data_IF_355439602556
#
_entry.id   IF_355439602556
#
_cell.length_a   1.000
_cell.length_b   1.000
_cell.length_c   1.000
_cell.angle_alpha   90.00
_cell.angle_beta   90.00
_cell.angle_gamma   90.00
#
_symmetry.space_group_name_H-M   'P 1'
#
loop_
_entity.id
_entity.type
_entity.pdbx_description
1 polymer ?
#
# COMPACT_ATOMS: atom_id res chain seq x y z
N UNK A 1 -18.10 -30.76 42.78
CA UNK A 1 -18.49 -31.41 41.25
C UNK A 1 -17.87 -30.35 40.10
N UNK A 2 -17.08 -30.87 39.40
CA UNK A 2 -15.30 -30.60 39.22
C UNK A 2 -15.66 -29.63 38.22
N UNK A 3 -14.44 -28.70 37.47
CA UNK A 3 -13.03 -29.23 36.90
C UNK A 3 -12.74 -29.32 35.71
N UNK A 4 -11.89 -28.39 34.58
CA UNK A 4 -10.73 -28.96 33.60
C UNK A 4 -11.35 -29.26 32.59
N UNK A 5 -11.08 -29.19 31.64
CA UNK A 5 -9.73 -28.67 30.72
C UNK A 5 -9.63 -28.27 29.00
N UNK A 6 -8.80 -27.09 28.47
CA UNK A 6 -7.22 -27.71 28.06
C UNK A 6 -7.32 -28.71 26.92
N UNK A 7 -7.19 -28.17 26.26
CA UNK A 7 -6.30 -29.33 24.56
C UNK A 7 -6.24 -28.64 23.63
N UNK A 8 -5.13 -28.23 22.93
CA UNK A 8 -4.36 -28.71 22.35
C UNK A 8 -4.48 -29.49 20.84
N UNK A 9 -4.64 -28.45 19.49
CA UNK A 9 -4.23 -28.99 18.35
C UNK A 9 -3.01 -28.84 18.04
N UNK A 10 -2.15 -30.36 17.57
CA UNK A 10 -1.06 -30.32 17.06
C UNK A 10 -0.87 -30.74 15.36
N UNK A 11 -0.01 -30.04 14.64
CA UNK A 11 -0.52 -30.20 13.15
C UNK A 11 0.01 -31.53 13.15
N UNK A 12 -0.71 -32.64 12.03
CA UNK A 12 0.05 -33.88 12.06
C UNK A 12 0.91 -33.55 9.95
N UNK A 13 1.88 -33.75 10.24
CA UNK A 13 3.01 -33.80 9.33
C UNK A 13 2.30 -35.33 8.39
N UNK A 14 2.54 -35.54 7.36
CA UNK A 14 3.05 -36.79 6.76
C UNK A 14 4.07 -36.60 5.39
N UNK A 15 5.06 -38.16 5.43
CA UNK A 15 6.27 -37.78 4.21
C UNK A 15 6.10 -38.96 4.73
N UNK A 16 5.88 -39.60 3.30
CA UNK A 16 6.88 -41.33 3.13
C UNK A 16 5.89 -41.91 1.98
N UNK A 17 6.22 -42.01 0.96
CA UNK A 17 7.19 -42.26 0.26
C UNK A 17 7.01 -44.19 -0.09
N UNK A 18 6.40 -44.56 -1.26
CA UNK A 18 7.37 -45.41 -2.20
C UNK A 18 6.40 -46.31 -3.48
N UNK A 19 7.33 -46.07 -4.51
CA UNK A 19 7.42 -47.08 -5.57
C UNK A 19 6.38 -48.05 -5.64
N UNK A 20 5.82 -48.18 -6.99
CA UNK A 20 5.73 -49.03 -7.65
C UNK A 20 6.16 -49.30 -9.42
N UNK A 21 6.94 -49.74 -9.57
CA UNK A 21 7.34 -49.82 -11.29
C UNK A 21 6.39 -50.72 -11.74
N UNK A 22 6.12 -50.21 -13.47
CA UNK A 22 5.25 -51.53 -14.44
C UNK A 22 5.88 -50.60 -15.57
N UNK A 23 6.96 -51.30 -16.60
CA UNK A 23 6.76 -50.81 -17.93
C UNK A 23 6.11 -51.67 -18.44
N UNK A 24 5.74 -51.05 -19.87
CA UNK A 24 4.75 -51.59 -20.68
C UNK A 24 4.56 -50.91 -22.35
N UNK A 25 5.37 -51.02 -23.08
CA UNK A 25 5.31 -50.05 -24.24
C UNK A 25 4.14 -50.80 -25.01
N UNK A 26 3.67 -50.19 -25.79
CA UNK A 26 3.28 -50.50 -27.71
C UNK A 26 2.23 -49.58 -27.82
N UNK A 27 3.06 -49.01 -29.06
CA UNK A 27 2.02 -47.96 -29.66
C UNK A 27 2.52 -48.76 -31.51
N UNK A 28 2.12 -48.40 -32.62
CA UNK A 28 0.44 -47.85 -33.07
C UNK A 28 -0.28 -48.93 -33.81
N UNK A 29 -1.33 -48.62 -34.02
CA UNK A 29 -2.35 -48.71 -35.41
C UNK A 29 -2.95 -47.34 -35.35
N UNK A 30 -3.06 -46.92 -36.79
CA UNK A 30 -3.94 -45.88 -37.51
C UNK A 30 -5.35 -45.81 -37.47
N UNK A 31 -5.77 -44.28 -37.56
CA UNK A 31 -6.83 -43.82 -37.96
C UNK A 31 -7.70 -43.90 -36.99
N UNK A 32 -8.19 -42.89 -36.44
CA UNK A 32 -9.32 -42.03 -37.33
C UNK A 32 -9.22 -40.41 -37.19
N UNK A 33 -9.81 -39.57 -38.22
CA UNK A 33 -9.28 -37.85 -37.77
C UNK A 33 -10.46 -37.60 -36.91
N UNK A 34 -10.30 -36.91 -36.31
CA UNK A 34 -10.50 -36.00 -35.28
C UNK A 34 -10.12 -34.39 -35.46
N UNK A 35 -11.83 -33.57 -35.40
CA UNK A 35 -11.86 -32.24 -35.51
C UNK A 35 -11.04 -31.12 -34.85
N UNK A 36 -10.53 -30.15 -35.25
CA UNK A 36 -9.97 -28.96 -34.81
C UNK A 36 -11.15 -28.49 -34.55
N UNK A 37 -10.28 -27.59 -32.78
CA UNK A 37 -11.07 -26.86 -31.90
C UNK A 37 -12.00 -25.78 -32.95
N UNK A 38 -12.79 -25.50 -33.01
CA UNK A 38 -13.37 -24.55 -33.27
C UNK A 38 -13.34 -22.86 -32.66
N UNK A 39 -12.78 -22.34 -33.42
CA UNK A 39 -12.45 -20.20 -32.78
C UNK A 39 -13.91 -20.42 -32.91
N UNK A 40 -14.62 -19.65 -31.30
CA UNK A 40 -15.61 -19.11 -31.08
C UNK A 40 -14.93 -17.49 -31.78
N UNK A 41 -16.29 -17.41 -32.68
CA UNK A 41 -16.10 -15.77 -32.82
C UNK A 41 -17.28 -15.49 -32.76
N UNK A 42 -17.08 -15.06 -32.14
CA UNK A 42 -18.30 -14.08 -31.17
C UNK A 42 -19.09 -13.32 -32.44
N UNK A 43 -20.36 -13.33 -32.10
CA UNK A 43 -21.52 -12.92 -33.30
C UNK A 43 -21.61 -11.43 -32.76
N UNK A 44 -21.38 -10.79 -34.31
CA UNK A 44 -21.84 -9.41 -33.97
C UNK A 44 -23.09 -9.17 -33.48
N UNK A 45 -23.42 -8.57 -32.13
CA UNK A 45 -25.04 -8.06 -32.07
C UNK A 45 -25.32 -6.42 -32.79
N UNK A 46 -26.19 -6.88 -34.17
CA UNK A 46 -26.23 -5.50 -34.74
C UNK A 46 -26.78 -4.44 -33.70
N UNK A 47 -26.50 -2.92 -34.24
CA UNK A 47 -27.08 -2.47 -33.58
C UNK A 47 -28.22 -1.71 -34.21
N UNK A 48 -29.38 -1.35 -34.37
CA UNK A 48 -30.60 -0.35 -35.26
C UNK A 48 -30.48 0.90 -34.51
N UNK A 49 -29.74 1.74 -35.81
CA UNK A 49 -29.72 3.21 -35.83
C UNK A 49 -30.77 3.98 -35.51
N UNK A 50 -31.13 5.03 -34.97
CA UNK A 50 -31.92 6.52 -34.90
C UNK A 50 -30.98 7.47 -34.17
N UNK A 51 -30.58 8.91 -34.72
CA UNK A 51 -31.05 9.31 -35.98
C UNK A 51 -30.85 10.88 -35.92
N UNK A 52 -30.55 11.37 -37.20
CA UNK A 52 -30.86 12.89 -37.17
C UNK A 52 -30.16 13.75 -36.96
N UNK A 53 -28.94 14.30 -37.89
CA UNK A 53 -29.03 15.11 -38.84
C UNK A 53 -28.80 17.31 -37.96
N UNK A 54 -27.94 17.87 -38.85
CA UNK A 54 -27.78 17.98 -40.53
C UNK A 54 -26.78 18.67 -40.87
N UNK A 55 -26.70 18.66 -42.22
CA UNK A 55 -25.43 18.85 -43.33
C UNK A 55 -25.06 20.71 -42.76
N UNK A 56 -23.85 21.07 -43.24
CA UNK A 56 -23.43 21.01 -44.53
C UNK A 56 -21.61 21.43 -45.04
N UNK A 57 -21.61 21.39 -46.21
CA UNK A 57 -20.08 21.07 -46.77
C UNK A 57 -19.97 22.76 -46.80
N UNK A 58 -18.24 22.92 -46.98
CA UNK A 58 -17.48 23.41 -48.01
C UNK A 58 -16.91 24.68 -47.57
N UNK A 59 -15.26 24.47 -48.49
CA UNK A 59 -14.64 26.00 -48.19
C UNK A 59 -13.08 26.37 -47.88
N UNK A 60 -12.12 25.48 -49.06
CA UNK A 60 -10.87 26.10 -48.89
C UNK A 60 -10.31 27.74 -48.76
N UNK A 61 -9.37 28.02 -48.21
CA UNK A 61 -8.65 28.38 -48.67
C UNK A 61 -8.15 30.44 -47.87
N UNK A 62 -6.81 30.27 -47.48
CA UNK A 62 -5.70 31.49 -47.64
C UNK A 62 -5.97 32.73 -46.90
N UNK A 63 -5.12 33.11 -45.71
CA UNK A 63 -5.20 34.61 -45.49
C UNK A 63 -4.24 35.09 -43.85
N UNK A 64 -2.85 34.88 -43.81
CA UNK A 64 -2.10 35.88 -43.41
C UNK A 64 -2.77 37.58 -43.99
N UNK A 65 -1.96 38.29 -43.00
CA UNK A 65 -1.73 38.93 -41.68
C UNK A 65 -2.07 40.32 -41.22
N UNK A 66 -1.45 40.56 -39.50
CA UNK A 66 -1.05 41.92 -39.61
C UNK A 66 -2.18 42.14 -38.04
N UNK A 67 -1.22 42.69 -37.12
CA UNK A 67 -0.96 44.13 -36.58
C UNK A 67 -1.82 44.70 -35.34
N UNK A 68 -1.72 44.39 -34.12
CA UNK A 68 -1.64 45.54 -33.08
C UNK A 68 -2.01 47.06 -33.60
N UNK A 69 -2.28 47.68 -32.45
CA UNK A 69 -2.37 47.72 -30.92
C UNK A 69 -3.35 48.87 -30.05
N UNK A 70 -2.99 48.12 -28.69
CA UNK A 70 -2.87 49.24 -27.64
C UNK A 70 -4.04 49.91 -27.18
N UNK A 71 -4.59 50.25 -26.34
CA UNK A 71 -4.94 51.54 -25.40
C UNK A 71 -6.09 51.55 -24.60
N UNK A 72 -6.44 52.20 -23.94
CA UNK A 72 -7.53 53.28 -23.11
C UNK A 72 -8.42 52.86 -21.90
N UNK A 73 -7.88 53.07 -20.82
CA UNK A 73 -8.73 52.65 -19.21
C UNK A 73 -10.14 53.89 -19.30
N UNK A 74 -11.30 53.36 -18.76
CA UNK A 74 -12.10 54.56 -18.47
C UNK A 74 -12.86 54.08 -17.88
N UNK A 75 -13.18 54.16 -16.49
CA UNK A 75 -14.13 54.61 -15.07
C UNK A 75 -15.87 54.68 -15.24
N UNK A 76 -16.19 53.71 -15.22
CA UNK A 76 -18.03 53.71 -14.76
C UNK A 76 -19.01 54.93 -15.31
N UNK A 77 -20.11 54.34 -15.21
CA UNK A 77 -21.07 54.73 -14.11
C UNK A 77 -22.28 53.41 -13.57
N UNK A 78 -23.12 53.34 -12.64
CA UNK A 78 -23.97 53.41 -12.04
C UNK A 78 -25.32 52.88 -13.12
N UNK A 79 -26.31 52.34 -12.88
CA UNK A 79 -27.23 53.44 -11.90
C UNK A 79 -28.60 51.76 -11.19
N UNK A 80 -29.10 52.13 -10.19
CA UNK A 80 -30.35 51.93 -9.97
C UNK A 80 -30.90 50.98 -9.36
N UNK A 81 -31.27 50.78 -8.04
CA UNK A 81 -32.99 49.62 -7.89
C UNK A 81 -33.05 49.55 -6.65
N UNK A 82 -33.23 50.03 -5.30
CA UNK A 82 -33.39 49.73 -4.46
C UNK A 82 -35.40 49.71 -4.29
N UNK A 83 -35.90 48.99 -3.29
CA UNK A 83 -35.86 49.37 -1.96
C UNK A 83 -35.88 48.17 -0.79
N UNK A 84 -35.74 48.56 0.59
CA UNK A 84 -36.07 47.67 2.00
C UNK A 84 -37.77 47.64 1.95
N UNK A 85 -38.34 47.19 2.83
CA UNK A 85 -38.12 47.14 4.50
C UNK A 85 -39.16 45.70 4.86
N UNK A 86 -39.15 45.48 6.18
CA UNK A 86 -39.07 45.88 7.50
C UNK A 86 -38.95 44.52 8.38
N UNK A 87 -38.45 44.71 9.53
CA UNK A 87 -38.19 43.69 10.47
C UNK A 87 -39.36 43.36 11.27
N UNK A 88 -38.96 42.64 12.67
CA UNK A 88 -39.86 42.41 13.75
C UNK A 88 -40.67 40.98 13.82
N UNK A 89 -40.95 40.22 15.32
CA UNK A 89 -40.43 40.36 16.43
C UNK A 89 -40.20 38.94 16.93
N UNK A 90 -39.83 38.46 17.83
CA UNK A 90 -40.12 37.12 18.52
C UNK A 90 -40.97 37.76 19.81
N UNK A 91 -41.50 36.41 20.36
CA UNK A 91 -41.15 36.61 22.28
C UNK A 91 -41.39 35.46 23.05
N UNK A 92 -41.03 35.29 24.18
CA UNK A 92 -41.34 34.30 24.81
C UNK A 92 -42.50 33.98 25.88
N UNK A 93 -42.29 33.02 26.83
CA UNK A 93 -43.52 32.33 27.40
C UNK A 93 -43.80 33.60 28.31
N UNK A 94 -45.17 33.13 29.02
CA UNK A 94 -45.40 32.25 30.71
C UNK A 94 -46.66 31.21 30.72
N UNK A 95 -46.73 30.28 31.49
CA UNK A 95 -47.34 30.20 32.74
C UNK A 95 -48.66 29.59 32.24
N UNK A 96 -49.22 28.22 32.99
CA UNK A 96 -50.04 27.61 34.24
C UNK A 96 -49.87 26.50 34.35
N UNK A 97 -49.38 25.61 35.55
CA UNK A 97 -50.11 24.62 36.28
C UNK A 97 -51.09 25.08 37.64
N UNK A 98 -51.92 24.08 38.48
CA UNK A 98 -51.56 22.93 39.25
C UNK A 98 -53.04 22.08 38.75
N UNK A 99 -52.88 21.40 40.34
CA UNK A 99 -52.95 20.89 41.57
C UNK A 99 -52.28 19.79 41.63
N UNK A 100 -51.98 18.90 43.19
CA UNK A 100 -51.29 19.06 44.19
C UNK A 100 -51.01 17.74 44.86
N UNK A 101 -50.28 17.85 46.15
CA UNK A 101 -50.03 16.63 46.67
C UNK A 101 -48.76 16.33 47.49
N UNK A 102 -48.00 17.24 48.81
CA UNK A 102 -47.41 16.87 49.21
C UNK A 102 -47.29 16.55 51.42
N UNK A 103 -46.78 15.99 51.95
CA UNK A 103 -45.42 16.46 52.19
C UNK A 103 -44.64 15.64 52.98
N UNK A 104 -43.28 15.93 53.17
CA UNK A 104 -42.48 16.25 54.45
C UNK A 104 -41.45 15.59 55.11
N UNK A 105 -40.04 15.33 55.11
CA UNK A 105 -39.64 16.71 55.69
C UNK A 105 -38.23 16.26 56.41
N UNK A 106 -37.23 17.03 56.95
CA UNK A 106 -35.85 16.82 57.08
C UNK A 106 -35.31 16.05 58.29
N UNK A 107 -33.82 15.92 58.39
CA UNK A 107 -32.79 16.19 59.32
C UNK A 107 -31.78 15.06 59.22
N UNK A 108 -30.79 15.20 59.52
CA UNK A 108 -29.49 14.72 59.98
C UNK A 108 -29.55 13.51 61.14
N UNK A 109 -28.22 12.83 61.24
CA UNK A 109 -27.47 12.04 61.98
C UNK A 109 -25.93 11.78 61.50
N UNK A 110 -24.97 12.24 62.24
CA UNK A 110 -23.94 12.17 63.22
C UNK A 110 -24.14 10.66 63.05
N UNK A 111 -22.35 11.14 63.83
CA UNK A 111 -22.04 9.74 64.49
C UNK A 111 -20.43 8.87 63.41
N UNK A 112 -19.41 9.27 63.74
CA UNK A 112 -18.40 8.47 64.33
C UNK A 112 -18.11 6.79 63.60
N UNK A 113 -16.84 6.42 63.58
CA UNK A 113 -15.84 7.11 64.12
C UNK A 113 -14.27 6.03 63.61
N UNK A 114 -13.43 6.41 64.08
CA UNK A 114 -11.70 6.50 63.12
C UNK A 114 -11.19 4.92 63.46
N UNK A 115 -10.43 4.76 62.88
CA UNK A 115 -9.09 3.78 63.34
C UNK A 115 -8.71 2.72 63.58
N UNK A 116 -8.34 1.48 63.93
CA UNK A 116 -6.78 1.15 62.41
C UNK A 116 -6.35 -0.29 62.58
N UNK A 117 -5.62 -0.16 62.02
CA UNK A 117 -4.27 -1.38 61.78
C UNK A 117 -4.86 -2.66 61.33
N UNK A 118 -4.26 -3.77 60.42
CA UNK A 118 -3.08 -3.61 60.47
C UNK A 118 -2.05 -3.97 59.10
N UNK A 119 -0.68 -3.70 59.47
CA UNK A 119 0.41 -3.66 58.23
C UNK A 119 0.63 -5.77 58.12
N UNK A 120 1.00 -6.19 56.88
CA UNK A 120 2.33 -6.95 56.96
C UNK A 120 2.92 -6.50 55.42
N UNK A 121 4.22 -6.02 56.01
CA UNK A 121 5.11 -6.08 55.21
C UNK A 121 5.76 -7.55 54.83
N UNK A 122 6.41 -7.99 53.72
CA UNK A 122 7.51 -9.28 53.68
C UNK A 122 8.98 -8.42 53.11
N UNK A 123 9.78 -9.07 53.16
CA UNK A 123 11.28 -8.62 53.83
C UNK A 123 11.70 -8.76 52.16
N UNK A 124 13.03 -7.53 52.07
CA UNK A 124 14.25 -7.81 51.22
C UNK A 124 15.00 -9.23 52.00
N UNK A 125 15.55 -9.79 50.86
CA UNK A 125 16.91 -10.80 51.17
C UNK A 125 18.02 -10.42 50.14
N UNK A 126 19.22 -9.61 50.98
CA UNK A 126 20.00 -9.87 50.24
C UNK A 126 20.96 -10.96 50.24
N UNK A 127 21.41 -11.02 49.32
CA UNK A 127 22.84 -10.91 48.91
C UNK A 127 24.07 -11.98 49.17
N UNK A 128 24.84 -12.51 47.95
CA UNK A 128 26.24 -13.14 48.31
C UNK A 128 26.87 -13.39 47.10
N UNK A 129 27.98 -12.14 47.62
CA UNK A 129 29.19 -12.60 46.59
C UNK A 129 30.68 -13.29 47.24
N UNK A 130 31.32 -14.17 46.82
CA UNK A 130 32.57 -14.13 46.74
C UNK A 130 33.73 -15.17 46.66
N UNK A 131 34.55 -15.48 46.19
CA UNK A 131 35.47 -16.13 46.01
C UNK A 131 35.32 -17.57 45.66
N UNK A 132 36.56 -17.60 44.40
CA UNK A 132 37.85 -17.31 44.16
C UNK A 132 38.75 -18.47 44.73
N UNK A 133 39.74 -19.08 43.63
CA UNK A 133 40.55 -19.69 43.69
C UNK A 133 41.53 -19.87 42.47
N UNK A 134 42.71 -19.41 42.27
CA UNK A 134 44.01 -19.71 41.87
C UNK A 134 44.12 -20.79 41.97
N UNK A 135 45.66 -21.78 40.93
CA UNK A 135 46.25 -22.77 41.14
C UNK A 135 47.07 -22.21 40.05
N UNK A 136 48.15 -21.98 40.29
CA UNK A 136 49.86 -21.89 39.81
C UNK A 136 50.37 -23.43 38.82
N UNK A 137 50.98 -23.03 37.89
CA UNK A 137 52.24 -23.13 37.18
C UNK A 137 53.29 -24.48 37.52
N UNK A 138 53.25 -24.96 36.55
CA UNK A 138 54.80 -25.63 36.48
C UNK A 138 55.74 -25.98 35.15
N UNK A 139 56.84 -25.58 34.85
CA UNK A 139 57.56 -25.67 33.75
C UNK A 139 57.94 -26.98 33.27
N UNK A 140 58.62 -27.46 32.06
CA UNK A 140 59.77 -28.17 31.39
C UNK A 140 60.67 -29.69 31.82
N UNK A 141 61.50 -29.87 31.02
CA UNK A 141 62.13 -29.56 29.73
C UNK A 141 62.87 -30.53 28.68
N UNK A 142 63.30 -30.39 27.54
CA UNK A 142 63.85 -31.02 26.61
C UNK A 142 63.33 -30.95 25.22
N UNK A 143 63.87 -29.88 24.34
CA UNK A 143 64.86 -29.70 23.68
C UNK A 143 65.86 -30.73 23.20
N UNK A 144 66.02 -30.14 21.51
CA UNK A 144 66.64 -30.19 20.45
C UNK A 144 66.46 -30.25 19.51
N UNK A 145 66.72 -29.04 18.93
CA UNK A 145 67.98 -28.22 17.96
C UNK A 145 68.25 -28.94 16.52
N UNK A 146 67.63 -27.94 15.72
CA UNK A 146 68.16 -27.09 14.47
C UNK A 146 68.11 -26.94 13.29
N UNK A 147 67.49 -25.99 12.93
CA UNK A 147 69.02 -25.14 11.99
C UNK A 147 68.69 -23.85 11.40
N UNK A 148 69.99 -22.97 11.35
CA UNK A 148 69.95 -21.71 10.74
C UNK A 148 69.03 -20.67 10.11
N UNK A 149 69.12 -19.28 10.49
CA UNK A 149 69.49 -18.20 9.75
C UNK A 149 68.40 -17.76 8.47
N UNK A 150 67.22 -16.84 8.42
CA UNK A 150 67.51 -15.63 7.43
C UNK A 150 67.46 -14.78 8.35
N UNK A 151 67.82 -13.69 7.47
CA UNK A 151 68.10 -11.71 7.71
C UNK A 151 66.56 -11.70 7.07
N UNK A 152 65.28 -10.57 7.24
CA UNK A 152 64.61 -10.22 6.79
C UNK A 152 64.53 -8.84 7.13
N UNK A 153 64.86 -7.56 6.70
CA UNK A 153 64.74 -6.22 6.36
C UNK A 153 63.39 -5.69 6.65
N UNK A 154 63.12 -4.08 7.00
CA UNK A 154 62.15 -3.50 7.17
C UNK A 154 61.77 -2.96 5.72
N UNK A 155 60.41 -3.01 5.73
CA UNK A 155 59.96 -2.18 4.89
C UNK A 155 58.57 -1.37 5.30
N UNK A 156 58.54 0.15 4.92
CA UNK A 156 57.23 0.38 5.22
C UNK A 156 55.73 0.20 5.39
N UNK A 157 54.79 0.55 5.71
CA UNK A 157 53.79 0.15 5.72
C UNK A 157 53.09 0.90 4.85
N UNK A 158 52.74 0.06 3.72
CA UNK A 158 51.30 1.20 2.66
C UNK A 158 50.20 0.46 3.11
N UNK A 159 49.47 1.84 3.37
CA UNK A 159 47.85 1.48 3.18
C UNK A 159 47.11 1.52 2.24
N UNK A 160 46.51 0.71 2.04
CA UNK A 160 45.10 0.12 1.55
C UNK A 160 44.15 -0.70 2.07
N UNK A 161 42.81 0.26 2.91
CA UNK A 161 41.94 -0.27 3.19
C UNK A 161 41.66 -1.32 2.04
N UNK A 162 40.56 -2.57 2.33
CA UNK A 162 39.94 -4.18 1.91
C UNK A 162 39.26 -3.36 0.70
N UNK A 163 39.41 -3.15 -0.64
CA UNK A 163 38.90 -3.16 -1.68
C UNK A 163 37.12 -3.73 -1.32
N UNK A 164 36.07 -2.83 -0.88
CA UNK A 164 34.84 -3.65 -1.14
C UNK A 164 34.27 -4.54 -2.41
N UNK A 165 34.10 -5.68 -2.34
CA UNK A 165 33.60 -6.35 -3.38
C UNK A 165 32.76 -5.09 -4.74
N UNK A 166 33.43 -5.04 -5.79
CA UNK A 166 32.62 -3.95 -6.98
C UNK A 166 31.44 -5.15 -7.05
N UNK A 167 30.35 -3.88 -6.66
CA UNK A 167 28.64 -3.87 -7.11
C UNK A 167 29.05 -4.58 -8.58
N UNK A 168 28.61 -6.26 -8.59
CA UNK A 168 28.24 -6.65 -10.34
C UNK A 168 27.39 -5.61 -10.34
N UNK A 169 27.08 -5.36 -11.59
CA UNK A 169 26.68 -4.42 -12.80
C UNK A 169 25.06 -5.90 -13.44
N UNK A 170 23.75 -5.57 -12.33
CA UNK A 170 22.83 -6.35 -12.61
C UNK A 170 22.38 -5.63 -13.61
N UNK A 171 22.71 -5.96 -15.08
CA UNK A 171 22.47 -5.71 -16.28
C UNK A 171 20.74 -5.46 -16.37
N UNK A 172 20.30 -4.50 -16.71
CA UNK A 172 18.73 -4.98 -17.23
C UNK A 172 18.42 -5.84 -17.92
N UNK A 173 17.18 -5.98 -18.13
CA UNK A 173 16.72 -7.20 -19.10
C UNK A 173 16.79 -6.47 -20.34
N UNK A 174 17.18 -6.38 -21.08
CA UNK A 174 17.18 -6.24 -22.94
C UNK A 174 17.02 -4.90 -23.12
N UNK A 175 16.43 -4.76 -24.50
CA UNK A 175 16.51 -3.36 -24.89
C UNK A 175 15.69 -2.04 -23.52
N UNK A 176 16.05 -0.78 -24.21
CA UNK A 176 15.03 0.11 -22.77
C UNK A 176 14.43 0.22 -22.33
N UNK A 177 13.94 0.43 -20.89
CA UNK A 177 12.29 -0.18 -20.50
C UNK A 177 11.51 1.03 -21.12
N UNK A 178 10.31 0.53 -21.50
CA UNK A 178 9.28 0.95 -22.46
C UNK A 178 8.88 2.36 -21.49
N UNK A 179 8.74 3.42 -21.96
CA UNK A 179 7.56 4.19 -20.48
C UNK A 179 6.15 3.81 -20.10
N UNK A 180 7.08 3.79 -18.64
CA UNK A 180 5.91 3.26 -17.43
C UNK A 180 5.40 4.26 -16.85
N UNK A 181 4.29 4.18 -16.40
CA UNK A 181 3.73 5.02 -15.09
C UNK A 181 2.76 4.16 -13.86
N UNK A 182 2.70 4.17 -12.94
CA UNK A 182 2.26 2.98 -12.14
C UNK A 182 0.94 3.87 -11.75
N UNK A 183 -0.52 3.20 -12.46
CA UNK A 183 -1.87 3.62 -12.69
C UNK A 183 -2.18 3.69 -11.67
N UNK A 184 -2.76 2.47 -10.56
CA UNK A 184 -3.41 2.83 -9.33
C UNK A 184 -3.00 1.32 -8.51
N UNK A 185 -3.02 1.12 -7.26
CA UNK A 185 -3.72 0.39 -6.04
C UNK A 185 -5.01 0.18 -6.21
N UNK A 186 -5.07 -1.70 -6.37
CA UNK A 186 -6.39 -1.91 -6.45
C UNK A 186 -7.13 -2.46 -5.12
N UNK A 187 -7.82 -2.78 -4.64
CA UNK A 187 -8.05 -3.15 -3.08
C UNK A 187 -9.39 -4.19 -3.50
N UNK A 188 -9.30 -4.76 -3.21
CA UNK A 188 -10.48 -6.58 -3.14
C UNK A 188 -11.27 -6.19 -2.21
N UNK A 189 -12.55 -6.17 -2.51
CA UNK A 189 -13.69 -5.92 -0.83
C UNK A 189 -14.88 -6.87 -1.17
N UNK A 190 -15.33 -7.30 0.22
CA UNK A 190 -16.26 -7.93 -0.36
C UNK A 190 -17.74 -7.18 -0.62
N UNK A 191 -17.92 -5.78 -0.70
CA UNK A 191 -18.75 -4.96 -1.21
C UNK A 191 -18.01 -3.47 -1.73
N UNK A 192 -18.59 -3.01 -2.60
CA UNK A 192 -17.78 -1.77 -2.72
C UNK A 192 -18.59 -0.34 -1.94
N UNK A 193 -20.36 -0.95 -1.91
CA UNK A 193 -20.79 0.21 -1.52
C UNK A 193 -20.30 0.95 0.23
N UNK A 194 -20.00 -0.31 0.95
CA UNK A 194 -19.54 -0.22 2.23
C UNK A 194 -18.06 0.44 2.20
N UNK A 195 -17.57 0.10 1.47
CA UNK A 195 -15.78 0.29 1.54
C UNK A 195 -16.08 1.90 0.73
N UNK A 196 -16.66 2.38 -0.14
CA UNK A 196 -16.44 3.64 -0.60
C UNK A 196 -16.98 4.60 -0.03
N UNK A 197 -18.09 4.15 0.83
CA UNK A 197 -18.67 5.40 2.26
C UNK A 197 -17.58 5.11 3.38
N UNK A 198 -16.88 3.89 3.61
CA UNK A 198 -15.80 4.46 4.42
C UNK A 198 -14.81 5.22 4.04
N UNK A 199 -13.94 4.73 2.87
CA UNK A 199 -13.33 5.82 2.60
C UNK A 199 -13.62 7.80 2.22
N UNK A 200 -14.70 7.62 1.63
CA UNK A 200 -15.15 9.31 1.57
C UNK A 200 -15.08 9.69 3.02
N UNK A 201 -15.84 8.79 3.60
CA UNK A 201 -16.02 9.45 5.11
C UNK A 201 -13.65 9.62 6.11
N UNK A 202 -13.15 8.51 5.51
CA UNK A 202 -11.74 8.98 6.05
C UNK A 202 -11.05 9.98 5.06
N UNK A 203 -11.05 9.78 4.09
CA UNK A 203 -10.41 10.87 3.17
C UNK A 203 -10.47 11.62 2.17
N UNK A 204 -10.37 12.92 1.73
CA UNK A 204 -10.65 13.96 0.37
C UNK A 204 -10.61 12.75 -1.00
N UNK A 205 -11.62 11.72 -0.96
CA UNK A 205 -11.48 11.30 -2.36
C UNK A 205 -12.35 12.25 -3.63
N UNK A 206 -11.93 12.18 -4.58
CA UNK A 206 -12.89 12.64 -5.54
C UNK A 206 -12.85 11.02 -6.87
N UNK A 207 -13.99 11.20 -7.10
CA UNK A 207 -14.78 9.82 -8.11
C UNK A 207 -13.98 10.14 -9.61
N UNK A 208 -13.82 9.46 -10.08
CA UNK A 208 -13.55 8.93 -11.25
C UNK A 208 -14.47 8.36 -11.96
N UNK A 209 -14.28 7.04 -11.67
CA UNK A 209 -15.59 6.16 -12.63
C UNK A 209 -16.51 5.55 -11.31
N UNK A 210 -17.85 6.16 -11.51
CA UNK A 210 -18.97 4.73 -10.63
C UNK A 210 -18.82 3.28 -11.09
N UNK A 211 -19.64 2.70 -9.76
CA UNK A 211 -19.21 1.15 -9.77
C UNK A 211 -19.66 0.49 -11.03
N UNK A 212 -19.28 -0.16 -11.83
CA UNK A 212 -20.10 -0.48 -13.01
C UNK A 212 -19.19 -1.78 -13.16
N UNK A 213 -19.48 -2.40 -14.66
CA UNK A 213 -19.03 -3.87 -14.46
C UNK A 213 -17.73 -4.18 -15.66
N UNK A 214 -16.72 -5.13 -14.35
CA UNK A 214 -15.67 -5.22 -15.34
C UNK A 214 -15.81 -6.00 -16.61
N UNK A 215 -14.47 -6.00 -17.39
CA UNK A 215 -15.08 -6.59 -18.89
C UNK A 215 -15.30 -7.99 -19.46
N UNK A 216 -15.27 -9.20 -18.47
CA UNK A 216 -15.38 -9.96 -18.47
C UNK A 216 -16.68 -10.10 -17.66
N UNK A 217 -17.53 -9.62 -17.01
CA UNK A 217 -18.52 -9.81 -16.04
C UNK A 217 -18.32 -10.26 -14.70
N UNK A 218 -17.20 -10.53 -14.25
CA UNK A 218 -16.57 -11.44 -13.18
C UNK A 218 -16.82 -10.61 -11.88
N UNK A 219 -16.33 -9.31 -12.39
CA UNK A 219 -16.44 -8.21 -11.45
C UNK A 219 -17.12 -7.18 -11.61
N UNK A 220 -17.18 -6.47 -10.27
CA UNK A 220 -17.67 -4.74 -10.11
C UNK A 220 -16.72 -3.91 -9.91
N UNK A 221 -15.81 -2.94 -10.38
CA UNK A 221 -14.74 -1.69 -10.04
C UNK A 221 -15.63 -0.46 -10.34
N UNK A 222 -14.91 0.26 -9.36
CA UNK A 222 -15.07 1.76 -8.95
C UNK A 222 -13.41 2.51 -8.46
N UNK A 223 -12.97 3.35 -9.26
CA UNK A 223 -12.04 3.97 -9.37
C UNK A 223 -12.41 6.10 -8.66
N UNK A 224 -11.51 6.16 -7.62
CA UNK A 224 -11.25 7.66 -7.45
C UNK A 224 -9.94 7.93 -6.85
N UNK A 225 -10.02 9.34 -6.73
CA UNK A 225 -8.19 9.62 -6.76
C UNK A 225 -8.27 10.15 -4.94
N UNK A 226 -7.24 10.56 -4.45
CA UNK A 226 -6.81 10.88 -3.43
C UNK A 226 -5.38 12.06 -3.45
N UNK A 227 -5.67 13.08 -4.06
CA UNK A 227 -5.16 13.81 -4.76
C UNK A 227 -4.69 13.34 -6.03
N UNK A 228 -3.41 13.35 -6.47
CA UNK A 228 -2.80 12.60 -7.72
C UNK A 228 -2.61 10.83 -7.68
N UNK A 229 -3.10 10.33 -6.57
CA UNK A 229 -3.07 8.81 -6.37
C UNK A 229 -4.08 8.22 -6.81
N UNK A 230 -4.40 6.94 -7.85
CA UNK A 230 -5.42 6.64 -7.97
C UNK A 230 -5.73 5.19 -6.86
N UNK A 231 -7.22 5.13 -6.46
CA UNK A 231 -7.33 3.56 -5.98
C UNK A 231 -8.38 3.48 -6.65
N UNK A 232 -8.41 1.42 -6.78
CA UNK A 232 -9.45 1.21 -7.22
C UNK A 232 -10.11 0.29 -6.28
N UNK A 233 -11.24 0.01 -6.18
CA UNK A 233 -12.27 -0.80 -5.52
C UNK A 233 -12.97 -2.27 -6.30
N UNK A 234 -12.19 -3.37 -6.30
CA UNK A 234 -12.99 -4.22 -6.99
C UNK A 234 -13.96 -5.19 -6.06
N UNK A 235 -15.02 -5.97 -6.32
CA UNK A 235 -15.92 -6.57 -5.79
C UNK A 235 -16.32 -7.78 -6.73
N UNK A 236 -16.58 -9.01 -6.38
CA UNK A 236 -16.93 -9.92 -7.14
C UNK A 236 -18.49 -10.20 -7.12
N UNK A 237 -18.80 -10.07 -9.34
CA UNK A 237 -19.99 -9.90 -9.44
C UNK A 237 -20.56 -11.01 -9.80
N UNK A 238 -19.74 -12.49 -9.45
CA UNK A 238 -20.58 -13.88 -9.23
C UNK A 238 -19.10 -14.90 -8.45
N UNK A 239 -20.33 -15.90 -7.85
CA UNK A 239 -19.87 -17.04 -7.52
C UNK A 239 -17.82 -17.80 -8.35
N UNK A 240 -16.97 -18.10 -7.92
CA UNK A 240 -15.67 -18.94 -7.73
C UNK A 240 -15.30 -17.32 -8.76
N UNK A 241 -15.27 -16.72 -8.60
CA UNK A 241 -14.35 -15.30 -9.10
C UNK A 241 -12.86 -15.18 -8.67
N UNK A 242 -12.33 -14.44 -9.71
CA UNK A 242 -10.83 -14.33 -8.70
C UNK A 242 -11.11 -13.54 -7.34
N UNK A 243 -11.77 -12.65 -7.73
CA UNK A 243 -12.25 -11.55 -6.47
C UNK A 243 -12.32 -12.15 -5.02
N UNK A 244 -13.32 -13.66 -5.19
CA UNK A 244 -13.96 -14.48 -4.28
C UNK A 244 -12.73 -15.32 -4.03
N UNK A 245 -11.73 -15.80 -4.87
CA UNK A 245 -10.52 -16.37 -4.75
C UNK A 245 -9.67 -16.28 -3.87
N UNK A 246 -9.25 -14.66 -4.30
CA UNK A 246 -8.44 -13.05 -3.02
C UNK A 246 -9.24 -13.78 -1.78
N UNK A 247 -10.27 -13.14 -1.30
CA UNK A 247 -10.78 -12.89 0.02
C UNK A 247 -11.29 -13.73 0.33
N UNK A 248 -11.25 -15.66 -0.05
CA UNK A 248 -11.14 -16.33 0.83
C UNK A 248 -9.76 -16.90 1.18
N UNK A 249 -8.60 -16.57 0.99
CA UNK A 249 -7.73 -16.73 0.94
C UNK A 249 -7.01 -15.65 1.71
N UNK A 250 -7.35 -14.36 1.70
CA UNK A 250 -6.45 -12.94 2.47
C UNK A 250 -7.71 -12.27 3.40
N UNK A 251 -8.84 -12.33 3.07
CA UNK A 251 -9.88 -11.45 3.13
C UNK A 251 -9.78 -10.15 2.49
N UNK A 252 -10.43 -9.40 2.97
CA UNK A 252 -10.39 -8.01 2.07
C UNK A 252 -8.68 -7.38 2.15
N UNK A 253 -8.88 -6.31 1.17
CA UNK A 253 -7.24 -5.96 1.34
C UNK A 253 -6.53 -5.47 -0.15
N UNK A 254 -5.18 -4.65 0.19
CA UNK A 254 -4.96 -4.54 -1.58
C UNK A 254 -4.41 -6.13 -2.78
N UNK A 255 -5.00 -5.75 -3.97
CA UNK A 255 -5.27 -6.66 -4.75
C UNK A 255 -3.79 -6.92 -5.24
N UNK A 256 -3.46 -5.64 -6.29
CA UNK A 256 -2.69 -5.36 -7.09
C UNK A 256 -2.41 -4.34 -7.31
N UNK A 257 -1.05 -4.27 -7.79
CA UNK A 257 -0.35 -3.10 -8.49
C UNK A 257 -0.24 -2.87 -10.20
N UNK A 258 -1.29 -1.64 -10.47
CA UNK A 258 -0.68 -1.69 -12.20
C UNK A 258 -0.20 -0.93 -12.08
N UNK A 259 0.53 -0.88 -13.41
CA UNK A 259 1.76 -0.08 -14.09
C UNK A 259 1.23 0.36 -15.61
N UNK A 260 1.21 0.92 -16.13
CA UNK A 260 0.89 1.18 -17.80
C UNK A 260 2.01 1.08 -18.19
N UNK A 261 1.52 0.52 -19.82
CA UNK A 261 2.97 0.38 -20.28
C UNK A 261 3.10 1.16 -21.74
N UNK A 262 3.64 1.44 -22.12
CA UNK A 262 4.12 2.29 -23.47
C UNK A 262 3.18 1.60 -24.61
N UNK A 263 2.51 2.07 -25.25
CA UNK A 263 1.30 1.72 -26.01
C UNK A 263 2.10 0.95 -27.38
N UNK A 264 1.73 -0.26 -27.72
CA UNK A 264 2.74 -1.13 -28.61
C UNK A 264 3.66 -2.19 -27.74
N UNK A 265 4.00 -1.71 -27.06
CA UNK A 265 5.04 -2.32 -26.07
C UNK A 265 4.93 -3.51 -25.04
N UNK A 266 3.73 -3.96 -24.62
CA UNK A 266 2.76 -4.71 -23.74
C UNK A 266 3.72 -6.37 -24.35
N UNK A 267 3.68 -6.42 -25.03
CA UNK A 267 4.05 -8.10 -25.76
C UNK A 267 4.91 -8.35 -25.90
N UNK A 268 6.42 -7.55 -26.50
CA UNK A 268 7.43 -7.57 -26.02
C UNK A 268 8.10 -7.25 -24.80
N UNK A 269 7.28 -6.77 -24.28
CA UNK A 269 7.69 -6.60 -22.53
C UNK A 269 7.57 -7.71 -21.96
N UNK A 270 6.20 -8.23 -21.96
CA UNK A 270 6.21 -9.17 -21.34
C UNK A 270 6.76 -10.07 -21.58
N UNK A 271 6.65 -10.43 -22.81
CA UNK A 271 8.01 -11.65 -23.61
C UNK A 271 9.70 -11.50 -22.84
N UNK A 272 9.88 -10.16 -22.66
CA UNK A 272 11.06 -10.19 -22.03
C UNK A 272 11.10 -10.26 -20.64
N UNK A 273 10.17 -10.24 -19.61
CA UNK A 273 9.65 -10.59 -18.26
C UNK A 273 9.59 -11.99 -18.19
N UNK A 274 9.10 -12.97 -19.15
CA UNK A 274 8.52 -15.04 -18.66
C UNK A 274 10.63 -14.98 -19.37
N UNK A 275 11.00 -14.53 -20.39
CA UNK A 275 12.52 -14.93 -20.46
C UNK A 275 13.53 -14.47 -18.96
N UNK A 276 13.09 -13.79 -18.64
CA UNK A 276 13.76 -13.20 -17.00
C UNK A 276 13.22 -14.49 -16.20
N UNK A 277 12.32 -14.95 -16.54
CA UNK A 277 11.78 -16.34 -15.34
C UNK A 277 10.69 -15.82 -14.44
N UNK A 278 10.31 -14.97 -15.17
CA UNK A 278 8.44 -14.52 -14.66
C UNK A 278 7.15 -15.24 -14.82
N UNK A 279 6.56 -15.18 -14.21
CA UNK A 279 5.49 -16.38 -14.37
C UNK A 279 3.75 -15.15 -14.83
N UNK A 280 4.11 -15.14 -16.01
CA UNK A 280 2.55 -14.09 -16.68
C UNK A 280 1.58 -15.14 -16.26
N UNK A 281 0.61 -14.98 -15.33
CA UNK A 281 -0.67 -15.48 -15.37
C UNK A 281 -1.78 -15.24 -15.97
N UNK A 282 -1.82 -13.97 -16.19
CA UNK A 282 -3.12 -13.76 -16.94
C UNK A 282 -2.91 -12.45 -18.24
N UNK A 283 -4.04 -12.39 -19.15
CA UNK A 283 -3.63 -11.68 -20.24
C UNK A 283 -5.35 -11.64 -20.48
N UNK A 284 -5.28 -10.19 -21.05
CA UNK A 284 -6.69 -9.51 -21.42
C UNK A 284 -6.59 -8.40 -22.93
N UNK A 285 -7.17 -8.91 -23.90
CA UNK A 285 -7.54 -7.95 -25.28
C UNK A 285 -8.89 -7.84 -25.29
N UNK A 286 -8.85 -6.09 -24.81
CA UNK A 286 -10.43 -5.51 -25.33
C UNK A 286 -10.91 -4.86 -26.52
N UNK A 287 -9.95 -5.29 -27.31
CA UNK A 287 -10.57 -5.02 -29.16
C UNK A 287 -10.68 -3.73 -29.29
N UNK A 288 -10.45 -2.25 -28.20
CA UNK A 288 -9.96 -1.32 -28.50
C UNK A 288 -8.70 -1.10 -28.69
N UNK A 289 -7.52 -1.44 -27.83
CA UNK A 289 -6.04 -1.20 -28.46
C UNK A 289 -6.19 -1.13 -26.76
N UNK A 290 -6.89 -1.39 -25.38
CA UNK A 290 -6.68 -1.57 -24.46
C UNK A 290 -6.08 -2.92 -24.32
N UNK A 291 -5.25 -3.18 -23.29
CA UNK A 291 -4.64 -4.90 -22.86
C UNK A 291 -4.16 -4.59 -21.99
N UNK A 292 -4.17 -5.74 -21.19
CA UNK A 292 -3.91 -6.27 -20.05
C UNK A 292 -3.13 -7.83 -19.72
N UNK A 293 -2.07 -7.51 -18.65
CA UNK A 293 -0.79 -8.90 -18.44
C UNK A 293 -0.94 -9.05 -17.08
N UNK A 294 -0.78 -9.76 -16.23
CA UNK A 294 -0.56 -10.19 -14.98
C UNK A 294 1.05 -10.83 -14.37
N UNK A 295 2.04 -10.65 -13.73
CA UNK A 295 2.64 -10.83 -13.21
C UNK A 295 2.26 -11.81 -11.78
N UNK A 296 2.51 -13.02 -11.75
CA UNK A 296 2.19 -13.85 -10.50
C UNK A 296 3.11 -13.43 -9.03
N UNK A 297 2.34 -13.32 -8.09
CA UNK A 297 3.18 -12.75 -6.67
C UNK A 297 3.98 -14.25 -6.65
N UNK A 298 4.27 -15.33 -7.04
CA UNK A 298 4.69 -15.98 -6.83
C UNK A 298 6.71 -15.73 -7.31
N UNK A 299 6.44 -15.04 -8.12
CA UNK A 299 7.71 -14.23 -9.24
C UNK A 299 8.15 -12.76 -9.01
N UNK A 300 6.74 -11.84 -8.19
CA UNK A 300 7.11 -11.35 -7.93
C UNK A 300 7.03 -10.81 -6.45
N UNK A 301 7.45 -9.79 -5.34
CA UNK A 301 7.77 -10.16 -4.23
C UNK A 301 6.51 -9.81 -3.26
N UNK A 302 5.68 -11.08 -3.26
CA UNK A 302 4.56 -11.58 -2.93
C UNK A 302 2.97 -10.71 -3.18
N UNK A 303 3.08 -9.75 -4.82
CA UNK A 303 2.60 -8.74 -4.99
C UNK A 303 1.98 -9.17 -6.71
N UNK A 304 1.05 -8.96 -6.92
CA UNK A 304 -0.11 -8.92 -8.05
C UNK A 304 0.43 -7.80 -9.24
N UNK A 305 1.42 -7.83 -9.93
CA UNK A 305 1.35 -6.53 -10.80
C UNK A 305 0.76 -7.14 -11.98
N UNK A 306 0.01 -6.07 -12.31
CA UNK A 306 -1.15 -5.72 -13.47
C UNK A 306 -0.12 -4.62 -14.37
N UNK A 307 -0.09 -5.31 -15.64
CA UNK A 307 0.52 -4.25 -16.79
C UNK A 307 -0.98 -3.62 -17.43
N UNK A 308 -0.92 -2.51 -17.90
CA UNK A 308 -2.16 -1.70 -18.35
C UNK A 308 -1.81 -1.52 -20.06
N UNK A 309 -1.83 -1.74 -21.21
CA UNK A 309 -1.36 -0.57 -21.95
C UNK A 309 -2.76 -0.09 -22.46
N UNK A 310 -2.62 1.29 -22.33
CA UNK A 310 -4.25 2.13 -23.10
C UNK A 310 -3.09 2.76 -24.30
N UNK A 311 -4.71 2.80 -25.24
CA UNK A 311 -4.20 3.62 -26.46
C UNK A 311 -3.77 5.14 -26.12
N UNK A 312 -2.91 5.51 -26.42
CA UNK A 312 -2.45 6.56 -26.81
C UNK A 312 -1.10 6.89 -25.70
N UNK A 313 -1.01 6.15 -24.50
CA UNK A 313 -0.13 6.41 -23.65
C UNK A 313 1.94 5.94 -23.93
N UNK A 314 2.49 7.15 -24.03
CA UNK A 314 3.52 7.37 -24.68
C UNK A 314 4.63 8.02 -23.51
N UNK A 315 4.06 7.25 -22.48
CA UNK A 315 4.60 8.15 -21.55
C UNK A 315 4.52 9.71 -20.63
N UNK A 316 3.86 10.27 -21.09
CA UNK A 316 3.37 11.13 -20.35
C UNK A 316 1.96 10.85 -19.91
N UNK A 317 0.97 11.27 -18.54
CA UNK A 317 0.13 11.05 -18.04
C UNK A 317 -1.09 11.27 -18.70
N UNK A 318 -1.92 11.02 -19.46
CA UNK A 318 -3.27 11.29 -19.79
C UNK A 318 -3.42 12.90 -19.14
N UNK A 319 -4.25 13.49 -20.04
CA UNK A 319 -4.82 14.83 -19.87
C UNK A 319 -5.54 14.92 -18.45
N UNK A 320 -6.54 14.00 -18.16
CA UNK A 320 -6.98 13.91 -17.48
C UNK A 320 -6.80 13.36 -15.80
N UNK A 321 -5.31 13.28 -15.65
CA UNK A 321 -4.78 12.80 -14.92
C UNK A 321 -4.45 14.18 -14.15
N UNK A 322 -5.11 14.11 -12.46
CA UNK A 322 -5.20 15.41 -11.79
C UNK A 322 -3.27 15.52 -11.42
N UNK A 323 -3.06 17.07 -11.04
CA UNK A 323 -1.39 17.25 -11.18
C UNK A 323 -1.42 17.58 -9.40
N UNK A 324 -1.95 17.90 -9.36
CA UNK A 324 -2.24 18.11 -7.33
C UNK A 324 -2.24 17.08 -6.18
N UNK A 325 -0.77 17.35 -5.84
CA UNK A 325 -0.88 15.70 -5.00
C UNK A 325 -1.76 16.40 -4.21
N UNK A 326 -2.06 17.49 -3.47
CA UNK A 326 -2.88 17.78 -1.88
C UNK A 326 -4.34 17.73 -2.36
N UNK A 327 -4.80 16.83 -1.15
CA UNK A 327 -6.61 17.15 -1.46
C UNK A 327 -6.54 17.74 -0.19
N UNK A 328 -7.93 18.29 0.24
CA UNK A 328 -8.16 18.87 1.61
C UNK A 328 -10.08 18.19 1.82
N UNK A 329 -9.63 18.25 3.18
CA UNK A 329 -11.52 18.07 3.78
C UNK A 329 -11.62 18.65 5.38
N UNK A 330 -12.26 19.04 5.55
CA UNK A 330 -12.26 19.61 7.04
C UNK A 330 -11.40 20.53 7.27
N UNK A 331 -10.69 21.10 6.80
CA UNK A 331 -9.81 22.22 6.89
C UNK A 331 -8.23 20.98 6.67
N UNK A 332 -8.25 20.19 6.92
CA UNK A 332 -7.17 18.86 6.92
C UNK A 332 -6.25 18.50 5.80
N UNK A 333 -5.18 18.90 5.15
CA UNK A 333 -4.89 18.36 4.03
C UNK A 333 -4.34 17.29 3.96
N UNK A 334 -4.29 16.55 3.06
CA UNK A 334 -3.44 15.01 2.55
C UNK A 334 -3.27 14.83 1.40
N UNK A 335 -1.90 13.76 1.60
CA UNK A 335 -0.99 13.82 0.53
C UNK A 335 -0.50 12.20 0.45
N UNK A 336 -1.16 11.12 -0.37
CA UNK A 336 -0.65 10.48 -0.47
C UNK A 336 1.02 9.97 -0.86
N UNK A 337 1.79 9.51 0.40
CA UNK A 337 3.07 9.44 0.73
C UNK A 337 4.21 8.25 -0.36
N UNK A 338 3.35 7.05 0.25
CA UNK A 338 3.94 6.10 -0.33
C UNK A 338 3.02 4.33 -0.13
N UNK A 339 2.85 3.47 -0.27
CA UNK A 339 2.53 2.15 -0.58
C UNK A 339 3.70 1.14 -0.33
N UNK A 340 3.49 0.81 1.02
CA UNK A 340 4.50 0.02 1.59
C UNK A 340 4.42 -1.94 1.46
N UNK A 341 5.85 -2.47 1.04
CA UNK A 341 5.91 -4.11 0.51
C UNK A 341 6.26 -4.21 2.18
N UNK A 342 5.73 -5.54 2.97
CA UNK A 342 6.81 -6.24 4.06
C UNK A 342 7.18 -7.14 2.83
N UNK A 343 8.23 -7.19 3.24
CA UNK A 343 9.51 -8.14 2.30
C UNK A 343 10.63 -8.99 3.83
N UNK A 344 10.97 -10.14 3.17
CA UNK A 344 12.02 -10.75 4.09
C UNK A 344 13.28 -10.03 3.65
N UNK A 345 13.22 -9.37 3.05
CA UNK A 345 14.94 -8.48 2.33
C UNK A 345 14.87 -8.07 1.40
N UNK A 346 14.87 -6.29 1.98
CA UNK A 346 14.80 -4.80 1.30
C UNK A 346 16.39 -5.27 0.17
N UNK A 347 17.11 -5.69 0.13
CA UNK A 347 18.50 -5.99 -0.83
C UNK A 347 17.74 -6.67 -2.00
N UNK A 348 17.15 -8.24 -1.74
CA UNK A 348 16.86 -8.72 -2.50
C UNK A 348 15.69 -8.24 -3.18
N UNK A 349 14.76 -7.69 -2.73
CA UNK A 349 13.57 -7.28 -3.55
C UNK A 349 13.90 -6.21 -4.00
N UNK A 350 14.99 -5.13 -3.58
CA UNK A 350 15.39 -3.49 -4.80
C UNK A 350 15.88 -4.45 -5.80
N UNK A 351 16.92 -5.42 -5.74
CA UNK A 351 17.82 -6.17 -6.47
C UNK A 351 16.67 -6.54 -7.97
N UNK A 352 15.80 -7.03 -7.50
CA UNK A 352 14.66 -7.61 -8.19
C UNK A 352 13.87 -6.51 -9.08
N UNK A 353 13.47 -5.53 -8.43
CA UNK A 353 12.71 -4.06 -9.30
C UNK A 353 13.70 -3.49 -10.14
N UNK A 354 15.08 -3.13 -9.82
CA UNK A 354 16.10 -2.97 -10.67
C UNK A 354 16.27 -3.47 -11.39
N UNK A 355 16.27 -5.00 -11.70
CA UNK A 355 16.43 -5.42 -12.85
C UNK A 355 15.15 -5.44 -13.70
N UNK A 356 14.23 -5.65 -13.40
CA UNK A 356 12.94 -5.26 -14.38
C UNK A 356 12.04 -4.02 -14.72
N UNK A 357 12.27 -3.14 -13.51
CA UNK A 357 11.49 -2.14 -13.95
C UNK A 357 12.73 -0.54 -13.69
N UNK A 358 12.36 0.45 -14.54
CA UNK A 358 12.98 2.02 -14.24
C UNK A 358 12.48 2.47 -12.61
N UNK A 359 13.51 2.07 -11.67
CA UNK A 359 13.97 2.35 -10.50
C UNK A 359 15.15 3.36 -9.73
N UNK A 360 14.18 4.27 -8.59
CA UNK A 360 15.32 4.69 -8.14
C UNK A 360 15.00 5.15 -6.89
N UNK A 361 16.13 4.69 -5.95
CA UNK A 361 16.52 4.27 -4.72
C UNK A 361 17.09 5.27 -3.90
N UNK A 362 16.90 7.17 -3.79
CA UNK A 362 18.03 7.80 -3.76
C UNK A 362 18.35 7.51 -2.70
N UNK A 363 17.84 6.98 -1.31
CA UNK A 363 18.11 6.72 0.23
C UNK A 363 18.65 5.19 0.04
N UNK A 364 19.34 5.13 1.18
CA UNK A 364 20.18 3.60 1.54
C UNK A 364 18.78 3.59 2.41
N UNK A 365 19.16 1.85 3.08
CA UNK A 365 18.37 1.42 4.03
C UNK A 365 18.46 1.91 5.15
N UNK A 366 17.22 2.33 5.68
CA UNK A 366 17.31 2.72 7.55
C UNK A 366 16.59 1.94 8.17
N UNK A 367 17.09 2.27 9.43
CA UNK A 367 16.45 1.76 10.42
C UNK A 367 15.07 2.83 11.51
N UNK A 368 14.05 1.80 11.45
CA UNK A 368 12.70 2.38 11.59
C UNK A 368 12.91 3.08 12.80
N UNK A 369 11.97 3.94 13.57
CA UNK A 369 12.03 5.28 14.43
C UNK A 369 12.52 4.17 15.50
N UNK A 370 11.31 3.23 16.19
CA UNK A 370 10.75 2.58 16.98
C UNK A 370 12.40 1.08 17.09
N UNK A 371 13.03 0.85 16.15
CA UNK A 371 14.11 -0.22 16.03
C UNK A 371 13.79 -1.54 16.20
N UNK A 372 12.36 -1.55 15.13
CA UNK A 372 11.48 -3.02 15.18
C UNK A 372 11.52 -3.49 13.93
N UNK A 373 12.22 -2.50 13.01
CA UNK A 373 12.10 -2.69 11.45
C UNK A 373 13.09 -1.57 10.84
N UNK A 374 13.61 -2.00 9.38
CA UNK A 374 14.17 -1.67 8.97
C UNK A 374 13.48 -1.28 7.63
N UNK A 375 13.88 -0.09 6.59
CA UNK A 375 12.85 0.19 5.32
C UNK A 375 13.64 1.00 4.60
N UNK A 376 13.63 0.50 3.73
CA UNK A 376 13.88 1.78 2.21
C UNK A 376 13.00 2.00 1.07
N UNK A 377 12.74 3.40 0.79
CA UNK A 377 11.78 4.19 -0.09
C UNK A 377 12.70 4.13 -1.87
N UNK A 378 12.09 3.65 -2.72
CA UNK A 378 12.21 4.07 -3.88
C UNK A 378 10.95 4.85 -4.56
N UNK A 379 11.51 5.06 -6.05
CA UNK A 379 10.42 5.64 -7.34
C UNK A 379 10.58 4.40 -8.26
N UNK A 380 9.21 3.95 -8.01
CA UNK A 380 8.36 2.92 -9.29
C UNK A 380 7.81 3.95 -10.50
N UNK A 381 8.30 3.93 -11.49
CA UNK A 381 7.41 4.71 -12.46
C UNK A 381 6.30 5.51 -12.10
N UNK A 382 7.18 6.77 -11.20
CA UNK A 382 6.73 8.00 -10.71
C UNK A 382 6.06 7.75 -9.38
N UNK A 383 5.91 6.80 -8.85
CA UNK A 383 5.19 6.90 -7.60
C UNK A 383 6.13 5.97 -6.59
N UNK A 384 5.81 6.33 -5.26
CA UNK A 384 6.79 6.12 -3.76
C UNK A 384 6.51 5.05 -3.39
N UNK A 385 7.47 4.29 -3.16
CA UNK A 385 6.92 2.96 -2.84
C UNK A 385 8.04 3.16 -1.33
N UNK A 386 7.36 1.91 -0.75
CA UNK A 386 8.37 1.63 0.51
C UNK A 386 8.51 0.14 0.53
N UNK A 387 10.21 0.03 1.03
CA UNK A 387 10.04 -1.87 1.67
C UNK A 387 10.32 -1.83 2.71
N UNK A 388 9.57 -2.44 3.66
CA UNK A 388 10.07 -2.84 4.56
C UNK A 388 10.79 -4.51 5.31
N UNK A 389 11.36 -4.17 6.25
CA UNK A 389 12.30 -5.56 6.94
C UNK A 389 12.40 -5.77 7.71
N UNK A 390 12.17 -6.84 8.43
CA UNK A 390 12.55 -6.80 10.13
C UNK A 390 13.49 -6.30 11.04
N UNK A 391 13.71 -6.08 12.08
CA UNK A 391 15.04 -5.90 12.73
C UNK A 391 15.17 -6.65 13.65
N UNK A 392 14.47 -7.65 14.13
CA UNK A 392 14.60 -8.34 15.21
C UNK A 392 13.61 -9.48 15.40
N UNK A 393 14.07 -10.27 16.00
CA UNK A 393 13.25 -11.32 16.15
C UNK A 393 11.23 -10.99 16.68
N UNK A 394 10.24 -11.01 16.53
CA UNK A 394 9.19 -10.80 17.09
C UNK A 394 8.63 -8.96 16.58
N UNK A 395 9.28 -9.01 15.80
CA UNK A 395 8.70 -7.31 15.08
C UNK A 395 7.25 -7.34 14.46
N UNK A 396 6.40 -6.27 13.90
CA UNK A 396 5.38 -6.11 13.45
C UNK A 396 5.12 -6.77 12.19
N UNK A 397 6.63 -6.60 11.84
CA UNK A 397 6.89 -7.23 9.90
C UNK A 397 6.91 -8.78 10.20
N UNK A 398 7.67 -9.45 11.26
CA UNK A 398 7.64 -10.92 10.98
C UNK A 398 6.49 -11.59 11.51
N UNK A 399 5.62 -10.76 12.19
CA UNK A 399 4.36 -10.93 12.59
C UNK A 399 3.67 -10.95 11.02
N UNK A 400 3.47 -9.98 10.63
CA UNK A 400 3.08 -9.99 9.23
C UNK A 400 3.35 -10.82 7.86
N UNK A 401 4.25 -11.13 7.96
CA UNK A 401 5.49 -11.97 6.87
C UNK A 401 4.71 -13.61 7.46
N UNK A 402 4.56 -14.03 8.76
CA UNK A 402 4.29 -15.05 9.21
C UNK A 402 2.97 -15.76 8.60
N UNK A 403 1.88 -14.57 8.52
CA UNK A 403 0.58 -14.85 8.55
C UNK A 403 0.37 -15.04 6.86
N UNK A 404 1.60 -13.60 6.43
CA UNK A 404 0.28 -13.21 5.24
C UNK A 404 1.90 -13.63 3.78
N UNK A 405 3.28 -14.04 4.48
CA UNK A 405 3.85 -14.09 3.36
C UNK A 405 4.35 -12.55 3.03
N UNK A 406 5.73 -12.30 2.15
CA UNK A 406 5.76 -10.54 1.55
C UNK A 406 4.41 -10.17 0.67
N UNK A 407 4.36 -9.03 0.62
CA UNK A 407 3.29 -8.57 0.26
C UNK A 407 3.05 -6.55 0.47
N UNK A 408 1.67 -6.61 0.17
CA UNK A 408 1.38 -5.01 0.53
C UNK A 408 1.01 -5.25 1.86
N UNK A 409 1.58 -4.25 2.72
CA UNK A 409 1.56 -3.57 4.38
C UNK A 409 1.06 -2.90 4.23
N UNK A 410 0.71 -1.14 3.96
CA UNK A 410 0.09 -0.59 4.50
C UNK A 410 0.10 0.82 3.40
N UNK A 411 -0.70 1.77 3.47
CA UNK A 411 -0.76 3.10 2.51
C UNK A 411 -0.59 4.26 3.32
N UNK A 412 0.77 4.66 3.06
CA UNK A 412 1.25 6.14 4.03
C UNK A 412 0.51 7.18 3.58
N UNK A 413 -0.06 7.90 4.12
CA UNK A 413 -1.07 9.13 3.88
C UNK A 413 -0.30 10.61 5.04
N UNK A 414 0.53 11.37 4.25
CA UNK A 414 1.24 12.86 4.84
C UNK A 414 -0.42 13.70 5.35
N UNK A 415 -0.22 14.22 6.36
CA UNK A 415 -1.42 15.29 6.62
C UNK A 415 -0.71 16.38 7.31
N UNK A 416 -1.18 17.66 6.93
CA UNK A 416 -0.82 18.90 7.85
C UNK A 416 -0.89 19.03 8.71
N UNK A 417 -2.00 18.36 9.94
CA UNK A 417 -2.28 18.55 10.98
C UNK A 417 -2.71 17.06 11.31
N UNK A 418 -2.32 16.16 12.60
CA UNK A 418 -2.94 15.43 12.73
C UNK A 418 -3.58 15.30 13.92
N UNK A 419 -3.93 16.06 14.76
CA UNK A 419 -4.92 16.17 16.04
C UNK A 419 -6.39 16.62 15.28
N UNK A 420 -7.09 17.30 14.45
CA UNK A 420 -8.07 17.37 13.70
C UNK A 420 -8.34 16.45 13.48
N UNK A 421 -7.71 16.00 12.67
CA UNK A 421 -8.40 14.60 11.74
C UNK A 421 -8.11 13.46 12.82
N UNK A 422 -7.82 13.31 13.89
CA UNK A 422 -7.95 12.05 14.99
C UNK A 422 -9.24 12.84 15.49
N UNK A 423 -9.71 13.55 16.35
CA UNK A 423 -10.77 14.12 16.85
C UNK A 423 -11.65 13.75 15.96
N UNK A 424 -11.53 14.19 15.00
CA UNK A 424 -13.10 13.96 13.74
C UNK A 424 -13.31 12.30 13.48
N UNK A 425 -12.20 11.40 13.46
CA UNK A 425 -12.31 10.10 12.98
C UNK A 425 -12.82 9.19 14.13
N UNK A 426 -11.98 9.39 15.41
CA UNK A 426 -12.71 9.24 16.82
C UNK A 426 -14.72 9.56 16.94
N UNK A 427 -14.43 10.89 16.58
CA UNK A 427 -16.28 11.20 16.87
C UNK A 427 -17.22 10.96 15.49
N UNK A 428 -16.57 9.90 14.71
CA UNK A 428 -16.86 8.96 14.01
C UNK A 428 -16.96 7.23 13.76
N UNK A 429 -16.36 7.51 14.90
CA UNK A 429 -16.37 6.02 16.35
C UNK A 429 -15.30 5.10 15.20
N UNK A 430 -14.50 5.67 14.70
CA UNK A 430 -13.00 5.43 13.56
C UNK A 430 -12.19 5.33 14.78
N UNK A 431 -11.65 4.29 15.54
CA UNK A 431 -10.42 3.99 16.26
C UNK A 431 -9.03 4.12 16.19
N UNK A 432 -7.87 5.26 16.21
CA UNK A 432 -6.80 5.35 15.85
C UNK A 432 -5.82 4.68 16.91
N UNK A 433 -5.34 3.66 15.98
CA UNK A 433 -3.87 3.06 16.89
C UNK A 433 -2.54 3.78 17.10
N UNK A 434 -1.67 3.18 17.01
CA UNK A 434 -0.31 3.10 17.42
C UNK A 434 0.27 4.72 16.73
N UNK A 435 -0.31 5.92 17.76
CA UNK A 435 0.13 6.83 17.80
C UNK A 435 1.10 7.19 18.92
N UNK A 436 2.15 8.54 17.71
CA UNK A 436 3.27 7.96 19.04
C UNK A 436 4.16 9.94 17.93
N UNK A 437 4.70 10.23 18.85
CA UNK A 437 5.91 11.46 18.34
C UNK A 437 7.11 10.98 18.20
N UNK A 438 7.83 11.09 16.93
CA UNK A 438 8.95 10.64 16.29
C UNK A 438 9.94 11.79 16.63
N UNK A 439 11.53 11.14 16.51
CA UNK A 439 12.67 12.26 16.37
C UNK A 439 12.21 13.40 14.82
N UNK A 440 12.52 14.85 14.91
CA UNK A 440 12.36 15.45 14.39
C UNK A 440 10.86 16.19 14.03
N UNK A 441 10.04 16.05 15.15
CA UNK A 441 8.31 16.32 15.49
C UNK A 441 7.48 16.15 14.55
N UNK A 442 8.09 14.70 14.28
CA UNK A 442 6.78 14.11 13.71
C UNK A 442 5.81 13.03 14.55
N UNK A 443 4.38 12.71 13.91
CA UNK A 443 3.44 12.84 14.36
C UNK A 443 2.94 11.25 13.85
N UNK A 444 2.26 10.42 14.13
CA UNK A 444 1.88 9.33 13.10
C UNK A 444 0.31 8.52 13.91
N UNK A 445 -0.19 8.58 13.36
CA UNK A 445 -1.42 7.61 13.87
C UNK A 445 -1.88 6.17 12.92
N UNK A 446 -2.27 5.25 13.24
CA UNK A 446 -2.91 4.29 12.00
C UNK A 446 -3.93 3.73 11.87
N UNK A 447 -4.89 3.66 11.26
CA UNK A 447 -6.25 3.12 11.19
C UNK A 447 -5.89 1.13 10.72
N UNK A 448 -6.69 0.43 11.96
CA UNK A 448 -6.27 -0.93 11.77
C UNK A 448 -7.03 -2.02 10.74
N UNK A 449 -6.34 -2.33 9.89
CA UNK A 449 -7.15 -3.13 9.14
C UNK A 449 -8.28 -3.57 9.22
N UNK A 450 -8.52 -4.67 10.57
CA UNK A 450 -10.30 -4.44 11.14
C UNK A 450 -11.24 -3.73 10.43
N UNK A 451 -10.61 -2.00 10.46
CA UNK A 451 -11.57 -1.40 10.21
C UNK A 451 -11.68 -0.23 9.12
N UNK A 452 -10.69 -0.76 7.78
CA UNK A 452 -10.60 -0.23 7.34
C UNK A 452 -10.23 -0.89 5.41
N UNK A 453 -11.28 -2.37 5.50
CA UNK A 453 -11.07 -3.42 4.54
C UNK A 453 -9.96 -3.92 4.24
N UNK A 454 -9.63 -4.40 5.36
CA UNK A 454 -8.01 -5.29 5.16
C UNK A 454 -6.79 -4.01 4.78
N UNK A 455 -6.68 -3.03 4.74
CA UNK A 455 -5.70 -2.02 4.28
C UNK A 455 -5.23 -1.20 5.48
N UNK A 456 -4.03 -1.56 6.08
CA UNK A 456 -3.29 -0.33 7.24
C UNK A 456 -3.45 0.56 6.58
N UNK A 457 -3.99 2.29 7.13
CA UNK A 457 -3.93 3.38 6.71
C UNK A 457 -2.97 3.86 7.56
N UNK A 458 -1.82 4.36 7.31
CA UNK A 458 -0.79 5.57 8.59
C UNK A 458 -0.88 6.41 7.76
N UNK A 459 -1.15 7.38 9.10
CA UNK A 459 -1.25 9.11 8.83
C UNK A 459 0.15 9.26 9.45
N UNK A 460 0.47 10.83 8.57
CA UNK A 460 2.03 11.02 9.05
C UNK A 460 1.65 12.61 9.27
N UNK A 461 1.74 13.07 9.87
CA UNK A 461 2.21 14.60 10.18
C UNK A 461 3.67 15.18 10.38
N UNK A 462 3.74 15.34 9.33
CA UNK A 462 5.61 16.01 8.71
C UNK A 462 5.67 18.00 8.64
N UNK A 463 6.55 18.10 9.45
CA UNK A 463 6.59 19.32 10.11
C UNK A 463 6.52 20.37 8.64
N UNK A 464 6.90 19.80 7.31
CA UNK A 464 7.22 20.49 6.07
C UNK A 464 6.01 20.07 5.18
N UNK A 465 5.28 19.88 5.81
CA UNK A 465 3.71 19.39 4.81
C UNK A 465 3.46 20.50 3.56
N UNK A 466 3.38 19.86 2.67
CA UNK A 466 3.80 20.95 1.23
C UNK A 466 4.30 21.31 0.42
N UNK A 467 5.58 20.69 0.78
CA UNK A 467 7.06 21.00 0.40
C UNK A 467 6.91 19.43 -0.85
N UNK A 468 7.71 19.65 -1.94
CA UNK A 468 7.46 18.36 -3.07
C UNK A 468 8.16 17.41 -2.50
N UNK A 469 7.56 16.39 -2.61
CA UNK A 469 7.57 15.02 -2.45
C UNK A 469 9.50 14.66 -2.20
N UNK A 470 9.39 14.11 -0.52
CA UNK A 470 10.83 13.82 -0.49
C UNK A 470 11.37 12.78 -1.52
N UNK A 471 12.21 12.63 -1.84
CA UNK A 471 13.56 11.29 -2.64
C UNK A 471 13.19 10.22 -1.76
#
# INVERSE_FOLDING_TARGET
MPKRASSYWKPRHAVGDRRARGRGHLAPRRGTAARRPRHLRLRRLEHHPHGHADRARGGRAAGRPRARPRGGGGRAPAPHGLPRAALRHAPRSPHERPPGGKPGGARLHRGAAARPRRRRAHSRGTGHRARGRDARAQRGPAARRRLRRGRERRGRPDGRAPELPRRRRLTPVGPSFPALRVDHVSIAVGAIAPALAFFRRVLPIRMRVEPRSGYDDQFVWTDFLVGDWKLELIESARPASFVERFLARRGEGMHHLSIDVEEGRLGAYTAALERAGLRIVDRGDYGNGDETAFISPRTAPGILIQFWQVPGFHGAPPADHPTDPVAARDGVRFRVDHVALAVRSIDATLGWFRRLFPIEAPRPKQRGWDGAHAFQRFWLAGCKMELIESARPASFVERFLARRGEGFHHLAIDVDRLDPLVRRLEADGIELIGRAEIPGGRRTAVIHPRHAHGVLIQFWEEPEFGGPRRP
#
